data_IF_339248930090
#
_entry.id   IF_339248930090
#
_cell.length_a   1.000
_cell.length_b   1.000
_cell.length_c   1.000
_cell.angle_alpha   90.00
_cell.angle_beta   90.00
_cell.angle_gamma   90.00
#
_symmetry.space_group_name_H-M   'P 1'
#
loop_
_entity.id
_entity.type
_entity.pdbx_description
1 polymer ?
#
# COMPACT_ATOMS: atom_id res chain seq x y z
N UNK A 1 4.15 12.24 -16.16
CA UNK A 1 4.09 11.06 -15.03
C UNK A 1 3.87 10.92 -13.46
N UNK A 2 2.72 10.49 -13.28
CA UNK A 2 2.37 10.62 -12.05
C UNK A 2 2.72 9.64 -10.90
N UNK A 3 2.48 9.53 -9.50
CA UNK A 3 2.72 8.64 -8.49
C UNK A 3 2.21 8.37 -7.38
N UNK A 4 1.88 7.33 -7.16
CA UNK A 4 0.41 6.96 -5.66
C UNK A 4 1.70 6.75 -4.93
N UNK A 5 1.32 7.19 -3.37
CA UNK A 5 1.95 6.81 -2.37
C UNK A 5 1.13 5.74 -1.50
N UNK A 6 1.57 4.84 -1.13
CA UNK A 6 1.09 4.33 0.01
C UNK A 6 1.80 3.95 1.47
N UNK A 7 1.45 4.21 2.70
CA UNK A 7 1.34 4.06 3.91
C UNK A 7 1.54 2.63 4.12
N UNK A 8 2.34 1.45 4.43
CA UNK A 8 2.64 0.05 4.66
C UNK A 8 2.76 0.25 5.94
N UNK A 9 1.93 -0.70 6.82
CA UNK A 9 2.29 -0.58 8.51
C UNK A 9 2.05 -2.57 8.31
N UNK A 10 2.64 -2.61 9.36
CA UNK A 10 3.01 -4.06 9.62
C UNK A 10 1.38 -4.83 10.98
N UNK A 11 0.88 -5.44 11.00
CA UNK A 11 -0.31 -5.36 11.28
C UNK A 11 0.39 -5.80 12.81
N UNK A 12 -0.25 -5.78 13.99
CA UNK A 12 -0.15 -6.89 15.18
C UNK A 12 -0.01 -8.10 15.30
N UNK A 13 -1.16 -8.74 14.49
CA UNK A 13 -0.92 -9.59 14.03
C UNK A 13 -0.54 -10.81 13.41
N UNK A 14 0.40 -9.99 12.36
CA UNK A 14 1.00 -10.62 11.26
C UNK A 14 0.60 -9.85 9.77
N UNK A 15 1.13 -10.05 8.89
CA UNK A 15 1.07 -8.92 7.20
C UNK A 15 0.99 -7.84 7.46
N UNK A 16 0.22 -7.52 6.49
CA UNK A 16 0.63 -5.59 5.99
C UNK A 16 -1.15 -5.01 5.59
N UNK A 17 -0.40 -3.71 6.19
CA UNK A 17 -1.65 -3.33 5.66
C UNK A 17 -0.92 -1.97 5.08
N UNK A 18 -1.77 -1.64 3.47
CA UNK A 18 -1.34 -0.91 3.00
C UNK A 18 -2.65 0.42 2.48
N UNK A 19 -2.39 1.95 2.69
CA UNK A 19 -3.32 2.58 2.48
C UNK A 19 -2.54 3.61 1.28
N UNK A 20 -3.35 4.05 0.30
CA UNK A 20 -3.16 5.18 -0.54
C UNK A 20 -3.27 6.91 0.47
N UNK A 21 -2.45 7.57 0.29
CA UNK A 21 -2.51 8.83 0.89
C UNK A 21 -3.08 9.47 -0.91
N UNK A 22 -4.28 10.45 -0.30
CA UNK A 22 -4.91 10.69 -1.78
C UNK A 22 -5.90 10.47 -2.22
N UNK A 23 -5.95 8.91 -1.99
CA UNK A 23 -6.80 8.08 -2.63
C UNK A 23 -7.63 7.28 -1.70
N UNK A 24 -8.77 6.79 -2.00
CA UNK A 24 -9.65 5.85 -1.44
C UNK A 24 -9.09 4.48 -1.91
N UNK A 25 -8.07 3.78 -1.53
CA UNK A 25 -7.28 2.88 -2.07
C UNK A 25 -6.80 2.24 -0.59
N UNK A 26 -7.30 1.02 -0.34
CA UNK A 26 -7.01 0.05 1.00
C UNK A 26 -6.68 -1.12 0.57
N UNK A 27 -5.69 -1.69 1.25
CA UNK A 27 -5.37 -3.28 0.78
C UNK A 27 -4.46 -4.08 1.59
N UNK A 28 -4.70 -5.15 1.76
CA UNK A 28 -4.10 -6.26 3.07
C UNK A 28 -3.46 -7.20 2.20
N UNK A 29 -2.40 -7.98 3.23
CA UNK A 29 -2.02 -9.26 2.62
C UNK A 29 -0.82 -9.88 3.97
N UNK A 30 -0.68 -10.94 3.95
CA UNK A 30 -0.27 -11.87 4.76
C UNK A 30 1.08 -11.25 4.65
N UNK A 31 1.50 -11.30 3.35
CA UNK A 31 3.26 -11.12 3.02
C UNK A 31 3.22 -9.91 2.21
N UNK A 32 4.37 -9.35 1.62
CA UNK A 32 4.67 -8.23 0.80
C UNK A 32 4.31 -8.64 -0.68
N UNK A 33 4.57 -9.58 -1.29
CA UNK A 33 4.31 -10.29 -2.36
C UNK A 33 2.93 -10.65 -2.40
N UNK A 34 2.07 -11.23 -2.01
CA UNK A 34 0.92 -10.85 -2.33
C UNK A 34 0.37 -9.16 -1.86
N UNK A 35 0.48 -8.18 -1.39
CA UNK A 35 0.70 -6.95 -1.13
C UNK A 35 0.87 -6.09 -2.14
N UNK A 36 2.07 -6.74 -2.85
CA UNK A 36 2.32 -5.69 -4.02
C UNK A 36 0.91 -5.86 -5.19
N UNK A 37 0.82 -7.72 -5.42
CA UNK A 37 -0.08 -7.63 -6.18
C UNK A 37 -1.57 -7.06 -6.13
N UNK A 38 -2.18 -6.85 -4.80
CA UNK A 38 -2.97 -6.33 -4.56
C UNK A 38 -3.26 -4.90 -5.08
N UNK A 39 -1.79 -3.93 -4.46
CA UNK A 39 -2.04 -2.85 -4.59
C UNK A 39 -1.84 -2.33 -6.27
N UNK A 40 -1.01 -3.33 -7.10
CA UNK A 40 -1.56 -2.77 -8.35
C UNK A 40 -2.86 -3.18 -9.06
N UNK A 41 -3.57 -4.47 -8.35
CA UNK A 41 -4.50 -4.41 -9.09
C UNK A 41 -5.99 -3.45 -8.76
N UNK A 42 -5.79 -2.88 -6.93
CA UNK A 42 -6.44 -1.85 -6.59
C UNK A 42 -6.17 -0.59 -7.25
N UNK A 43 -4.65 -0.33 -7.70
CA UNK A 43 -4.35 0.81 -8.15
C UNK A 43 -4.91 0.55 -9.57
N UNK A 44 -5.40 -0.84 -10.60
CA UNK A 44 -5.98 -0.79 -11.78
C UNK A 44 -7.29 -0.56 -11.64
N UNK A 45 -8.31 -0.79 -10.16
CA UNK A 45 -9.45 -1.17 -10.63
C UNK A 45 -9.76 0.59 -9.93
N UNK A 46 -9.05 1.14 -9.35
CA UNK A 46 -9.57 2.42 -9.03
C UNK A 46 -9.03 3.61 -9.61
N UNK A 47 -8.56 2.98 -10.88
CA UNK A 47 -8.54 4.81 -12.15
C UNK A 47 -8.50 3.89 -12.78
N UNK A 48 -9.36 5.09 -13.85
CA UNK A 48 -9.18 4.73 -15.38
C UNK A 48 -7.75 4.89 -15.95
N UNK A 49 -7.94 4.24 -17.66
CA UNK A 49 -6.64 4.15 -18.03
C UNK A 49 -5.80 5.13 -18.46
N UNK A 50 -6.51 6.33 -18.46
CA UNK A 50 -5.97 7.63 -18.58
C UNK A 50 -5.17 8.04 -17.56
N UNK A 51 -5.46 7.78 -16.31
CA UNK A 51 -5.53 8.56 -15.11
C UNK A 51 -4.67 7.39 -13.97
N UNK A 52 -4.31 6.34 -14.79
CA UNK A 52 -3.45 5.71 -14.17
C UNK A 52 -2.15 5.83 -13.46
N UNK A 53 -1.71 6.07 -12.00
CA UNK A 53 -0.21 6.09 -11.59
C UNK A 53 0.48 5.50 -12.55
N UNK A 54 1.92 5.68 -12.87
CA UNK A 54 2.66 5.27 -13.52
C UNK A 54 3.88 4.60 -12.38
N UNK A 55 3.94 5.34 -11.49
CA UNK A 55 4.47 4.92 -10.48
C UNK A 55 4.20 4.25 -9.10
N UNK A 56 4.31 3.46 -8.32
CA UNK A 56 3.77 2.93 -6.93
C UNK A 56 4.53 3.08 -6.00
N UNK A 57 4.78 3.86 -4.89
CA UNK A 57 6.00 4.03 -4.12
C UNK A 57 5.13 3.17 -2.92
N UNK A 58 5.55 2.69 -2.22
CA UNK A 58 5.33 1.62 -1.35
C UNK A 58 6.59 2.36 0.26
N UNK A 59 5.85 3.46 1.33
CA UNK A 59 6.70 3.83 2.37
C UNK A 59 6.08 2.32 3.13
N UNK A 60 7.24 1.20 3.97
CA UNK A 60 6.85 0.64 5.10
C UNK A 60 7.63 0.41 6.14
N UNK A 61 6.75 0.76 6.83
CA UNK A 61 7.02 1.58 8.39
C UNK A 61 6.74 0.36 9.18
N UNK A 62 7.65 0.22 10.47
CA UNK A 62 7.58 -1.03 11.65
C UNK A 62 7.56 -0.16 12.64
N UNK A 63 6.46 0.20 13.79
CA UNK A 63 6.69 0.62 14.64
C UNK A 63 7.07 -0.50 16.10
N UNK A 64 8.19 -0.22 17.28
CA UNK A 64 8.20 -0.95 18.22
C UNK A 64 8.05 -0.29 19.14
N UNK A 65 7.41 -0.72 20.10
CA UNK A 65 7.37 -0.25 21.48
C UNK A 65 8.53 -0.28 22.28
N UNK A 66 9.16 -0.01 22.79
CA UNK A 66 10.38 0.06 24.00
C UNK A 66 9.71 0.59 25.32
N UNK A 67 10.07 -0.31 26.15
CA UNK A 67 10.03 0.75 27.79
C UNK A 67 11.18 1.57 27.95
N UNK A 68 11.15 2.25 28.50
CA UNK A 68 12.24 3.44 29.10
C UNK A 68 12.75 2.68 30.43
#
# INVERSE_FOLDING_TARGET
>A
MTEIHFIVEEAPEGGYIARAVGADIFTEADDLSHLHAQVRDAVRCHFDEDRRPSLIRLHITREEVLAA
#
